data_IF_559230392110
#
_entry.id   IF_559230392110
#
_cell.length_a   1.000
_cell.length_b   1.000
_cell.length_c   1.000
_cell.angle_alpha   90.00
_cell.angle_beta   90.00
_cell.angle_gamma   90.00
#
_symmetry.space_group_name_H-M   'P 1'
#
loop_
_entity.id
_entity.type
_entity.pdbx_description
1 polymer ?
#
# COMPACT_ATOMS: atom_id res chain seq x y z
N UNK A 1 17.45 -2.75 10.91
CA UNK A 1 16.47 -3.53 10.67
C UNK A 1 15.36 -3.84 12.36
N UNK A 2 15.71 -3.67 12.95
CA UNK A 2 14.95 -2.90 14.26
C UNK A 2 13.94 -2.12 14.07
N UNK A 3 14.10 -0.79 13.36
CA UNK A 3 13.25 0.54 13.15
C UNK A 3 12.45 0.04 11.66
N UNK A 4 13.00 -0.74 10.92
CA UNK A 4 12.00 -0.97 9.84
C UNK A 4 10.61 -2.07 10.40
N UNK A 5 11.41 -3.13 10.74
CA UNK A 5 10.17 -3.90 11.55
C UNK A 5 8.98 -3.24 12.62
N UNK A 6 9.84 -2.37 13.40
CA UNK A 6 8.84 -1.56 14.44
C UNK A 6 8.15 -0.27 13.58
N UNK A 7 8.65 -0.29 12.05
CA UNK A 7 7.56 0.78 11.53
C UNK A 7 6.01 0.32 11.04
N UNK A 8 6.84 -1.61 10.22
CA UNK A 8 5.97 -2.27 10.00
C UNK A 8 5.37 -2.46 11.01
N UNK A 9 5.26 -2.87 12.61
CA UNK A 9 4.06 -3.03 13.74
C UNK A 9 3.14 -1.92 13.72
N UNK A 10 4.28 -0.61 14.06
CA UNK A 10 2.77 0.34 14.39
C UNK A 10 2.31 0.68 12.93
N UNK A 11 2.18 0.26 12.05
CA UNK A 11 1.70 0.79 10.47
C UNK A 11 0.29 -0.21 10.75
N UNK A 12 0.39 -1.46 10.78
CA UNK A 12 -0.54 -2.74 11.08
C UNK A 12 -0.88 -2.54 12.23
N UNK A 13 -0.23 -2.00 13.52
CA UNK A 13 -1.65 -1.65 14.59
C UNK A 13 -2.35 -0.38 14.45
N UNK A 14 -1.89 0.40 14.06
CA UNK A 14 -2.81 1.69 13.59
C UNK A 14 -4.07 1.51 12.86
N UNK A 15 -3.37 0.62 11.77
CA UNK A 15 -4.65 0.22 11.03
C UNK A 15 -5.84 -1.14 11.50
N UNK A 16 -5.12 -2.24 12.09
CA UNK A 16 -5.75 -3.34 12.48
C UNK A 16 -6.62 -3.70 14.04
N UNK A 17 -5.68 -2.24 14.73
CA UNK A 17 -6.18 -2.41 16.02
C UNK A 17 -7.69 -2.51 16.93
N UNK A 18 -8.35 -1.82 16.08
CA UNK A 18 -9.52 -1.67 15.93
C UNK A 18 -10.82 -2.73 15.76
N UNK A 19 -10.21 -3.97 14.86
CA UNK A 19 -10.87 -4.86 14.49
C UNK A 19 -9.83 -6.40 15.36
N UNK A 20 -8.76 -6.18 15.88
CA UNK A 20 -8.04 -6.93 16.82
C UNK A 20 -8.49 -6.78 18.59
N UNK A 21 -9.01 -5.74 18.71
CA UNK A 21 -8.70 -5.47 20.06
C UNK A 21 -9.82 -5.18 20.51
N UNK A 22 -10.73 -6.47 21.16
CA UNK A 22 -11.93 -5.70 21.49
C UNK A 22 -11.94 -4.63 22.76
N UNK A 23 -13.01 -3.85 22.72
CA UNK A 23 -13.16 -2.82 23.12
C UNK A 23 -12.29 -1.86 23.05
N UNK A 24 -11.44 -1.65 22.19
CA UNK A 24 -10.12 -0.54 21.44
C UNK A 24 -10.82 0.60 21.50
N UNK A 25 -12.02 0.73 20.62
CA UNK A 25 -12.34 2.47 20.95
C UNK A 25 -12.60 2.69 22.19
N UNK A 26 -13.26 1.74 23.37
CA UNK A 26 -13.73 1.92 24.61
C UNK A 26 -13.09 2.21 25.30
N UNK A 27 -11.57 2.02 25.42
CA UNK A 27 -10.78 1.95 26.06
C UNK A 27 -10.09 3.41 25.62
N UNK A 28 -9.64 3.78 24.58
CA UNK A 28 -9.19 5.20 23.91
C UNK A 28 -10.13 6.06 24.30
N UNK A 29 -11.34 6.13 24.99
CA UNK A 29 -12.39 7.04 25.15
C UNK A 29 -12.12 8.13 24.10
N UNK A 30 -12.40 8.13 22.66
CA UNK A 30 -12.77 8.91 21.40
C UNK A 30 -11.50 9.45 21.33
N UNK A 31 -10.40 9.08 21.65
CA UNK A 31 -8.45 9.25 21.43
C UNK A 31 -7.93 8.02 20.48
N UNK A 32 -9.27 7.20 19.87
CA UNK A 32 -8.48 6.13 19.28
C UNK A 32 -7.99 6.68 17.79
N UNK A 33 -8.49 7.73 17.33
CA UNK A 33 -8.23 8.12 15.70
C UNK A 33 -7.14 8.80 16.12
N UNK A 34 -6.40 9.74 16.96
CA UNK A 34 -5.40 9.99 16.63
C UNK A 34 -4.56 9.65 17.45
N UNK A 35 -4.24 8.48 18.11
CA UNK A 35 -3.73 8.00 18.28
C UNK A 35 -3.20 6.54 17.15
N UNK A 36 -4.35 6.29 16.31
CA UNK A 36 -3.96 5.08 15.63
C UNK A 36 -3.18 6.39 14.05
N UNK A 37 -3.53 7.13 14.06
CA UNK A 37 -2.90 8.36 13.29
C UNK A 37 -1.79 8.47 13.42
N UNK A 38 -0.88 8.84 14.75
CA UNK A 38 0.24 8.72 15.42
C UNK A 38 0.86 7.87 15.07
N UNK A 39 0.38 6.47 15.17
CA UNK A 39 1.20 5.28 15.01
C UNK A 39 1.39 4.66 13.38
N UNK A 40 0.45 5.27 12.61
CA UNK A 40 0.75 4.80 11.33
C UNK A 40 1.63 6.24 10.95
N UNK A 41 1.46 7.74 11.10
CA UNK A 41 2.46 8.36 10.33
C UNK A 41 3.98 8.19 11.54
N UNK A 42 4.29 8.27 12.91
CA UNK A 42 5.33 7.57 13.29
C UNK A 42 5.75 6.08 12.70
N UNK A 43 5.02 4.99 12.35
CA UNK A 43 5.15 3.85 11.23
C UNK A 43 5.85 4.34 10.22
N UNK A 44 5.43 5.03 8.93
CA UNK A 44 5.83 5.30 8.11
C UNK A 44 7.17 6.01 8.42
N UNK A 45 7.46 6.97 8.58
CA UNK A 45 9.26 7.39 9.47
C UNK A 45 9.79 6.55 9.35
N UNK A 46 9.54 5.48 10.33
CA UNK A 46 10.07 4.51 10.91
C UNK A 46 10.73 3.12 9.71
N UNK A 47 9.68 3.09 9.40
CA UNK A 47 9.90 2.36 7.64
C UNK A 47 10.87 3.00 6.82
N UNK A 48 10.47 4.21 6.43
CA UNK A 48 11.62 4.78 5.49
C UNK A 48 12.90 5.01 6.16
N UNK A 49 13.37 5.45 7.25
CA UNK A 49 14.42 5.67 7.80
C UNK A 49 15.17 4.27 8.27
N UNK A 50 14.26 3.15 8.59
CA UNK A 50 14.67 1.61 8.90
C UNK A 50 15.22 1.16 7.60
N UNK A 51 14.35 1.55 6.49
CA UNK A 51 14.69 1.01 5.00
C UNK A 51 15.98 1.44 4.53
N UNK A 52 16.34 2.86 4.45
CA UNK A 52 17.58 3.38 3.92
C UNK A 52 18.90 3.19 4.75
N UNK A 53 18.25 2.83 6.32
CA UNK A 53 19.68 2.56 7.39
C UNK A 53 20.52 1.36 7.18
N UNK A 54 19.32 0.03 6.39
CA UNK A 54 19.54 -1.48 6.48
C UNK A 54 19.86 -1.97 5.60
N UNK A 55 21.40 -2.25 5.53
CA UNK A 55 22.30 -2.54 4.52
C UNK A 55 22.22 -4.90 4.29
N UNK A 56 21.28 -5.00 3.95
CA UNK A 56 21.16 -6.67 3.64
C UNK A 56 21.54 -7.48 2.63
N UNK A 57 21.29 -8.44 2.58
CA UNK A 57 22.05 -9.41 1.67
C UNK A 57 20.88 -9.27 0.15
N UNK A 58 22.05 -9.26 -0.47
CA UNK A 58 21.55 -8.92 -1.97
C UNK A 58 21.49 -10.32 -2.75
N UNK A 59 20.12 -10.52 -3.39
CA UNK A 59 19.97 -11.71 -4.24
C UNK A 59 19.49 -11.45 -5.75
N UNK A 60 19.08 -10.68 -5.87
CA UNK A 60 18.56 -9.52 -7.29
C UNK A 60 18.26 -8.57 -7.29
N UNK A 61 18.49 -8.11 -8.90
CA UNK A 61 18.59 -6.75 -8.79
C UNK A 61 17.26 -6.40 -10.12
N UNK A 62 17.66 -5.24 -10.67
CA UNK A 62 16.34 -4.61 -11.66
C UNK A 62 16.93 -4.87 -13.39
N UNK A 63 16.75 -5.54 -13.66
CA UNK A 63 16.42 -5.71 -15.79
C UNK A 63 15.66 -5.15 -16.33
N UNK A 64 16.03 -4.93 -17.49
CA UNK A 64 14.91 -4.21 -18.49
C UNK A 64 13.47 -4.65 -18.64
N UNK A 65 13.52 -6.41 -18.56
CA UNK A 65 12.67 -6.82 -18.61
C UNK A 65 11.64 -6.61 -17.27
N UNK A 66 12.30 -6.89 -16.12
CA UNK A 66 11.32 -6.57 -14.68
C UNK A 66 11.24 -5.27 -14.24
N UNK A 67 11.98 -4.47 -14.88
CA UNK A 67 11.63 -3.23 -15.03
C UNK A 67 10.78 -2.67 -15.71
N UNK A 68 9.82 -3.17 -16.93
CA UNK A 68 9.02 -3.67 -17.83
C UNK A 68 7.60 -3.52 -16.87
N UNK A 69 7.77 -4.94 -16.01
CA UNK A 69 6.73 -5.83 -15.41
C UNK A 69 6.85 -4.49 -14.70
N UNK A 70 7.79 -4.21 -13.15
CA UNK A 70 7.26 -3.32 -12.22
C UNK A 70 6.39 -2.20 -12.48
N UNK A 71 6.94 -2.05 -13.79
CA UNK A 71 6.20 -0.23 -14.32
C UNK A 71 4.53 -0.76 -14.98
N UNK A 72 4.68 -1.56 -15.35
CA UNK A 72 3.02 -2.20 -15.41
C UNK A 72 1.86 -2.51 -14.46
N UNK A 73 3.21 -2.96 -13.51
CA UNK A 73 2.21 -3.27 -12.06
C UNK A 73 2.12 -2.40 -11.49
N UNK A 74 2.60 -1.12 -11.40
CA UNK A 74 2.99 0.26 -10.72
C UNK A 74 1.89 0.99 -10.96
N UNK A 75 1.33 1.55 -12.33
CA UNK A 75 0.49 1.68 -13.26
C UNK A 75 -1.04 0.71 -12.72
N UNK A 76 -1.27 -0.08 -12.64
CA UNK A 76 -2.55 -0.56 -12.11
C UNK A 76 -2.51 -0.72 -10.93
N UNK A 77 -1.19 -0.84 -9.87
CA UNK A 77 -1.52 -0.33 -8.46
C UNK A 77 -2.17 0.78 -8.13
N UNK A 78 -1.64 1.73 -9.04
CA UNK A 78 -2.12 3.42 -8.50
C UNK A 78 -3.13 3.39 -9.12
N UNK A 79 -4.08 2.75 -10.22
CA UNK A 79 -5.40 2.43 -10.86
C UNK A 79 -6.74 2.12 -9.84
N UNK A 80 -5.75 1.15 -8.75
CA UNK A 80 -6.70 0.02 -7.93
C UNK A 80 -6.86 1.10 -6.82
N UNK A 81 -5.93 2.36 -6.31
CA UNK A 81 -6.32 3.17 -5.49
C UNK A 81 -7.20 4.30 -6.23
N UNK A 82 -6.90 5.14 -7.20
CA UNK A 82 -8.10 5.98 -7.77
C UNK A 82 -9.72 5.34 -7.69
N UNK A 83 -9.31 3.55 -8.57
CA UNK A 83 -10.70 3.18 -8.67
C UNK A 83 -11.81 3.56 -6.74
N UNK A 84 -10.88 3.02 -5.80
CA UNK A 84 -11.03 2.73 -4.62
C UNK A 84 -11.95 4.07 -4.59
N UNK A 85 -11.21 5.09 -4.38
CA UNK A 85 -11.51 6.50 -4.18
C UNK A 85 -12.60 6.76 -4.83
N UNK A 86 -12.87 6.70 -6.41
CA UNK A 86 -13.68 7.20 -7.26
C UNK A 86 -14.61 6.06 -7.69
N UNK A 87 -14.70 5.05 -7.03
CA UNK A 87 -16.10 3.75 -6.75
C UNK A 87 -16.28 3.67 -8.31
N UNK A 88 -15.23 3.46 -8.84
CA UNK A 88 -15.27 3.14 -10.47
C UNK A 88 -16.50 1.88 -10.87
N UNK A 89 -16.42 1.30 -11.19
CA UNK A 89 -16.88 -0.09 -11.65
C UNK A 89 -15.85 -1.33 -11.31
N UNK A 90 -14.58 -1.11 -11.71
CA UNK A 90 -13.34 -2.11 -10.46
C UNK A 90 -14.04 -2.35 -9.59
N UNK A 91 -13.81 -1.24 -8.85
CA UNK A 91 -14.40 -0.91 -7.31
C UNK A 91 -15.93 -1.47 -6.80
N UNK A 92 -16.69 -2.06 -8.19
CA UNK A 92 -17.51 -2.45 -8.05
C UNK A 92 -17.95 -4.15 -7.98
N UNK A 93 -16.76 -4.71 -8.59
CA UNK A 93 -16.58 -5.73 -8.96
C UNK A 93 -15.64 -6.19 -7.76
N UNK A 94 -14.80 -5.49 -7.38
CA UNK A 94 -13.65 -6.10 -6.06
C UNK A 94 -14.02 -5.34 -5.26
N UNK A 95 -14.38 -5.91 -3.94
CA UNK A 95 -14.36 -5.79 -2.46
C UNK A 95 -13.36 -4.72 -2.10
N UNK A 96 -12.24 -5.18 -2.23
CA UNK A 96 -10.90 -3.97 -1.49
C UNK A 96 -9.67 -3.61 -2.75
N UNK A 97 -9.97 -2.88 -3.56
CA UNK A 97 -9.48 -2.36 -5.01
C UNK A 97 -8.35 -1.64 -4.44
N UNK A 98 -8.13 -1.35 -2.87
CA UNK A 98 -7.15 -0.47 -2.65
C UNK A 98 -6.19 -1.08 -1.88
N UNK A 99 -6.85 -2.24 -1.11
CA UNK A 99 -5.71 -3.20 -0.47
C UNK A 99 -5.14 -4.01 -1.50
N UNK A 100 -5.51 -4.11 -2.88
CA UNK A 100 -5.15 -5.15 -3.91
C UNK A 100 -4.47 -4.32 -4.77
N UNK A 101 -4.09 -3.26 -4.51
CA UNK A 101 -3.37 -2.19 -4.98
C UNK A 101 -1.91 -2.28 -4.04
N UNK A 102 -2.60 -2.56 -2.72
CA UNK A 102 -1.19 -2.43 -1.95
C UNK A 102 -0.55 -3.55 -1.74
N UNK A 103 -0.84 -5.09 -2.13
CA UNK A 103 -0.81 -6.48 -2.80
C UNK A 103 0.20 -6.33 -4.13
N UNK A 104 -0.17 -5.54 -5.08
CA UNK A 104 -0.04 -5.46 -6.53
C UNK A 104 1.93 -4.52 -6.04
N UNK A 105 1.62 -3.34 -5.61
CA UNK A 105 2.63 -2.31 -5.07
C UNK A 105 3.85 -3.23 -4.34
N UNK A 106 3.45 -4.06 -3.92
CA UNK A 106 4.62 -4.77 -3.05
C UNK A 106 5.07 -5.68 -3.76
N UNK A 107 4.55 -6.68 -4.63
CA UNK A 107 4.81 -7.37 -5.88
C UNK A 107 5.91 -6.80 -6.87
N UNK A 108 5.49 -5.44 -7.03
CA UNK A 108 5.88 -4.81 -8.45
C UNK A 108 7.38 -4.08 -7.98
N UNK A 109 7.41 -4.42 -6.65
CA UNK A 109 8.24 -3.95 -5.60
C UNK A 109 9.58 -5.20 -5.44
N UNK A 110 9.03 -5.91 -5.48
CA UNK A 110 10.30 -7.39 -4.94
C UNK A 110 10.53 -7.65 -6.45
N UNK A 111 10.10 -7.51 -7.55
CA UNK A 111 10.66 -8.13 -8.52
C UNK A 111 11.99 -7.18 -8.95
N UNK A 112 12.14 -6.05 -8.85
CA UNK A 112 13.44 -5.35 -8.91
C UNK A 112 14.40 -4.73 -7.82
N UNK A 113 13.76 -5.35 -6.55
CA UNK A 113 14.52 -4.79 -5.28
C UNK A 113 14.93 -6.48 -4.40
N UNK A 114 15.42 -7.30 -5.25
CA UNK A 114 15.70 -8.75 -4.43
C UNK A 114 16.54 -8.70 -3.34
N UNK A 115 16.54 -7.59 -2.22
CA UNK A 115 17.65 -7.67 -1.04
C UNK A 115 16.82 -7.89 0.32
N UNK A 116 17.30 -7.94 1.34
CA UNK A 116 16.62 -8.37 3.12
C UNK A 116 15.63 -7.28 3.04
N UNK A 117 15.83 -6.38 3.51
CA UNK A 117 15.26 -4.82 3.58
C UNK A 117 14.15 -4.88 2.81
N UNK A 118 14.25 -4.84 1.42
CA UNK A 118 13.02 -5.09 0.47
C UNK A 118 12.06 -6.42 0.96
N UNK A 119 12.64 -7.11 0.97
CA UNK A 119 11.78 -8.57 1.99
C UNK A 119 11.14 -7.90 2.76
N UNK A 120 11.14 -7.87 3.72
CA UNK A 120 10.71 -7.37 5.00
C UNK A 120 9.82 -6.09 4.97
N UNK A 121 9.69 -5.06 4.16
CA UNK A 121 8.90 -3.74 3.78
C UNK A 121 8.05 -4.19 3.08
N UNK A 122 8.06 -4.87 1.69
CA UNK A 122 7.54 -4.86 0.90
C UNK A 122 6.65 -6.00 0.86
N UNK A 123 7.24 -7.25 1.43
CA UNK A 123 6.68 -8.23 1.65
C UNK A 123 5.82 -8.33 2.96
N UNK A 124 6.47 -7.65 4.41
CA UNK A 124 5.36 -7.39 5.36
C UNK A 124 4.30 -6.36 5.01
N UNK A 125 4.49 -5.24 4.19
CA UNK A 125 3.28 -4.36 3.49
C UNK A 125 2.41 -5.66 2.83
N UNK A 126 2.72 -6.08 2.04
CA UNK A 126 2.14 -7.23 0.95
C UNK A 126 1.35 -8.00 2.10
N UNK A 127 1.54 -8.93 3.03
CA UNK A 127 1.34 -9.42 4.62
C UNK A 127 0.12 -8.37 5.07
N UNK A 128 0.22 -7.69 5.15
CA UNK A 128 -0.75 -7.14 5.97
C UNK A 128 -1.76 -6.33 5.27
N UNK A 129 -1.96 -6.42 3.83
CA UNK A 129 -2.76 -6.09 3.08
C UNK A 129 -3.62 -7.68 3.03
N UNK A 130 -3.44 -8.52 2.65
CA UNK A 130 -4.18 -9.54 2.59
C UNK A 130 -4.54 -9.88 3.94
N UNK A 131 -4.21 -9.59 5.31
CA UNK A 131 -4.47 -10.06 6.79
C UNK A 131 -5.96 -8.69 6.94
N UNK A 132 -5.57 -7.31 6.19
CA UNK A 132 -6.35 -6.25 6.34
C UNK A 132 -7.41 -6.87 6.14
N UNK A 133 -7.72 -7.70 4.47
CA UNK A 133 -8.61 -7.69 3.94
C UNK A 133 -9.28 -9.18 4.69
N UNK A 134 -8.81 -10.28 5.23
CA UNK A 134 -9.56 -10.77 6.35
C UNK A 134 -10.27 -10.41 6.78
N UNK A 135 -9.57 -9.72 7.97
CA UNK A 135 -10.13 -8.81 9.05
C UNK A 135 -11.58 -8.47 8.56
N UNK A 136 -11.35 -7.27 7.56
CA UNK A 136 -12.71 -6.93 7.03
C UNK A 136 -13.98 -7.69 6.43
N UNK A 137 -13.30 -8.73 6.09
CA UNK A 137 -14.16 -9.65 5.45
C UNK A 137 -15.09 -10.43 7.02
N UNK A 138 -14.35 -10.52 8.19
CA UNK A 138 -14.83 -10.95 9.16
C UNK A 138 -16.02 -10.45 9.99
N UNK A 139 -15.33 -8.86 9.68
CA UNK A 139 -15.88 -8.23 10.32
C UNK A 139 -17.53 -7.56 9.78
N UNK A 140 -16.92 -7.70 8.36
CA UNK A 140 -18.31 -7.37 8.04
C UNK A 140 -18.83 -8.16 6.51
N UNK A 141 -19.22 -9.66 6.86
CA UNK A 141 -19.51 -10.17 5.88
C UNK A 141 -20.22 -10.31 4.59
N UNK A 142 -20.79 -8.98 4.54
CA UNK A 142 -22.06 -8.68 3.57
C UNK A 142 -21.85 -7.64 3.24
N UNK A 143 -20.55 -7.80 1.83
CA UNK A 143 -20.06 -6.55 0.86
C UNK A 143 -21.48 -5.86 0.04
N UNK A 144 -21.61 -5.07 0.08
CA UNK A 144 -22.53 -4.59 -1.02
C UNK A 144 -21.61 -3.35 -2.09
N UNK A 145 -21.87 -3.49 -3.13
CA UNK A 145 -21.03 -3.12 -3.96
C UNK A 145 -21.34 -1.08 -4.05
N UNK A 146 -20.51 -0.27 -4.32
CA UNK A 146 -20.62 1.24 -4.18
C UNK A 146 -21.94 1.43 -5.35
N UNK A 147 -22.76 2.66 -5.38
CA UNK A 147 -23.39 2.89 -6.54
C UNK A 147 -22.48 3.24 -7.48
N UNK A 148 -22.67 2.90 -9.33
CA UNK A 148 -22.06 3.51 -10.18
C UNK A 148 -22.06 4.12 -10.66
N UNK A 149 -20.49 4.80 -10.62
CA UNK A 149 -19.62 5.63 -10.57
C UNK A 149 -20.25 6.37 -12.42
N UNK A 150 -20.87 7.25 -12.88
CA UNK A 150 -20.35 8.17 -13.71
C UNK A 150 -19.51 7.96 -14.90
N UNK A 151 -19.32 7.99 -16.22
CA UNK A 151 -17.99 7.86 -17.02
C UNK A 151 -17.48 9.09 -16.77
N UNK A 152 -17.40 10.04 -16.14
CA UNK A 152 -16.79 11.38 -15.38
C UNK A 152 -15.86 10.74 -14.32
N UNK A 153 -16.49 9.85 -13.54
CA UNK A 153 -15.76 9.39 -12.45
C UNK A 153 -14.36 8.66 -12.89
N UNK A 154 -14.83 7.35 -14.24
CA UNK A 154 -13.98 6.67 -14.58
C UNK A 154 -13.10 7.66 -15.20
N UNK A 155 -12.91 8.08 -16.00
CA UNK A 155 -12.33 9.05 -16.79
C UNK A 155 -11.20 9.60 -15.96
N UNK A 156 -12.03 10.49 -14.97
CA UNK A 156 -11.26 11.15 -13.93
C UNK A 156 -10.22 10.21 -12.82
N UNK A 157 -10.73 8.90 -12.82
CA UNK A 157 -9.92 7.85 -12.21
C UNK A 157 -8.83 7.19 -13.16
N UNK A 158 -8.81 7.09 -14.54
CA UNK A 158 -7.48 7.07 -15.40
C UNK A 158 -6.99 8.43 -15.44
N UNK A 159 -7.44 9.12 -15.54
CA UNK A 159 -6.30 10.62 -15.87
C UNK A 159 -5.39 11.07 -14.62
N UNK A 160 -6.32 10.68 -13.43
CA UNK A 160 -5.65 10.44 -11.86
C UNK A 160 -4.39 9.72 -12.06
N UNK A 161 -4.68 8.43 -12.43
CA UNK A 161 -3.50 7.40 -12.46
C UNK A 161 -2.13 8.03 -12.99
N UNK A 162 -2.74 8.54 -13.95
CA UNK A 162 -1.21 8.86 -14.96
C UNK A 162 -0.36 9.86 -14.49
N UNK A 163 -1.82 11.10 -14.19
CA UNK A 163 -1.07 12.31 -13.20
C UNK A 163 -0.04 11.89 -11.85
N UNK A 164 -0.66 10.64 -11.13
CA UNK A 164 -0.24 10.35 -9.92
C UNK A 164 0.95 9.41 -10.42
N UNK A 165 1.10 8.67 -10.81
CA UNK A 165 1.90 7.35 -11.43
C UNK A 165 2.97 8.56 -11.83
N UNK A 166 2.95 9.34 -13.04
CA UNK A 166 3.95 10.48 -13.35
C UNK A 166 4.57 11.25 -12.45
N UNK A 167 4.05 11.74 -11.19
CA UNK A 167 4.40 12.32 -9.93
C UNK A 167 4.85 11.25 -9.10
N UNK A 168 5.01 10.10 -8.93
CA UNK A 168 5.69 9.25 -8.45
C UNK A 168 6.76 9.19 -9.04
N UNK A 169 6.93 8.64 -10.47
CA UNK A 169 7.59 8.30 -10.84
C UNK A 169 9.02 9.62 -11.37
N UNK A 170 8.56 10.60 -11.22
CA UNK A 170 9.19 12.48 -10.94
C UNK A 170 10.07 11.92 -9.76
N UNK A 171 9.45 11.37 -8.53
CA UNK A 171 9.58 11.62 -7.36
C UNK A 171 11.20 10.34 -7.16
N UNK A 172 10.89 9.31 -7.77
CA UNK A 172 12.15 8.49 -7.48
C UNK A 172 12.86 8.93 -8.12
N UNK A 173 12.87 9.74 -9.66
CA UNK A 173 14.08 10.26 -10.31
C UNK A 173 14.65 11.06 -9.27
N UNK A 174 14.54 12.61 -9.20
CA UNK A 174 14.82 12.92 -8.13
C UNK A 174 15.83 12.33 -6.71
N UNK A 175 15.20 11.14 -6.43
CA UNK A 175 15.93 10.63 -4.98
C UNK A 175 17.02 9.57 -6.08
N UNK A 176 17.21 9.67 -7.37
CA UNK A 176 17.76 8.94 -7.69
C UNK A 176 18.16 7.23 -8.03
N UNK A 177 16.87 7.57 -7.97
CA UNK A 177 15.78 5.80 -8.35
C UNK A 177 15.28 5.64 -9.54
N UNK A 178 15.79 6.21 -10.70
CA UNK A 178 14.64 6.79 -11.61
C UNK A 178 13.89 4.96 -12.63
N UNK A 179 12.75 4.91 -12.62
CA UNK A 179 11.86 3.90 -12.84
C UNK A 179 11.95 3.66 -14.03
N UNK A 180 11.97 4.32 -15.39
CA UNK A 180 12.66 4.40 -16.75
C UNK A 180 14.17 4.04 -16.55
N UNK A 181 14.20 3.62 -17.66
CA UNK A 181 15.78 3.31 -17.75
C UNK A 181 16.81 1.92 -17.55
#
# INVERSE_FOLDING_TARGET
>A
MALLILGLLLWAFGHMAKRLIPGFSKAMKGSERPATTAAIVLGTVLMIIGYRAWFGEFYWGRTPALAGINNLLMLISVYLFAAAGMKTWVARKFRHPMLTGVVVWAVAHLLVNGDTPSFVLFGGMGIWALAEMVLINRDQPKWVPPAAAGARKELMAVAGTVIVYGAIAGVHYVLGYPTFG
#
